data_IF_645515308088
#
_entry.id   IF_645515308088
#
_cell.length_a   1.000
_cell.length_b   1.000
_cell.length_c   1.000
_cell.angle_alpha   90.00
_cell.angle_beta   90.00
_cell.angle_gamma   90.00
#
_symmetry.space_group_name_H-M   'P 1'
#
loop_
_entity.id
_entity.type
_entity.pdbx_description
1 polymer ?
#
# COMPACT_ATOMS: atom_id res chain seq x y z
N UNK A 1 -34.24 31.55 -58.59
CA UNK A 1 -34.69 30.49 -59.48
C UNK A 1 -33.53 29.79 -60.05
N UNK A 2 -33.45 28.52 -60.15
CA UNK A 2 -33.86 27.18 -59.87
C UNK A 2 -33.23 26.07 -58.99
N UNK A 3 -34.42 25.79 -58.18
CA UNK A 3 -33.75 24.70 -57.37
C UNK A 3 -34.14 23.17 -58.41
N UNK A 4 -33.06 22.15 -58.05
CA UNK A 4 -33.20 20.62 -57.63
C UNK A 4 -32.47 19.90 -57.15
N UNK A 5 -33.12 18.93 -56.23
CA UNK A 5 -32.66 18.02 -55.40
C UNK A 5 -31.77 16.91 -56.10
N UNK A 6 -30.70 16.15 -55.58
CA UNK A 6 -30.02 15.21 -55.70
C UNK A 6 -29.70 14.73 -54.52
N UNK A 7 -30.41 13.78 -53.57
CA UNK A 7 -30.28 12.97 -52.89
C UNK A 7 -29.31 12.39 -52.50
N UNK A 8 -28.20 12.73 -51.51
CA UNK A 8 -26.76 11.74 -51.13
C UNK A 8 -27.33 11.16 -50.68
N UNK A 9 -27.54 9.65 -50.51
CA UNK A 9 -27.53 9.04 -49.51
C UNK A 9 -26.81 8.76 -48.02
N UNK A 10 -27.21 8.76 -46.96
CA UNK A 10 -26.10 8.73 -45.34
C UNK A 10 -25.28 7.76 -45.20
N UNK A 11 -25.55 6.48 -46.51
CA UNK A 11 -25.05 5.11 -46.11
C UNK A 11 -23.71 4.87 -47.06
N UNK A 12 -22.82 5.70 -47.35
CA UNK A 12 -21.92 5.20 -47.65
C UNK A 12 -20.48 5.35 -46.86
N UNK A 13 -20.33 4.38 -46.14
CA UNK A 13 -18.95 3.86 -45.51
C UNK A 13 -17.39 4.21 -45.72
N UNK A 14 -17.36 5.03 -45.01
CA UNK A 14 -15.81 5.46 -44.83
C UNK A 14 -14.93 5.25 -43.10
N UNK A 15 -14.54 4.04 -42.67
CA UNK A 15 -14.22 3.63 -41.69
C UNK A 15 -12.88 4.73 -41.17
N UNK A 16 -12.46 5.12 -40.04
CA UNK A 16 -11.33 5.20 -39.19
C UNK A 16 -11.44 6.86 -38.57
N UNK A 17 -11.38 7.14 -37.21
CA UNK A 17 -10.82 6.60 -36.45
C UNK A 17 -11.93 7.00 -35.20
N UNK A 18 -12.29 5.75 -34.42
CA UNK A 18 -13.28 6.21 -33.45
C UNK A 18 -12.00 6.06 -31.97
N UNK A 19 -11.69 8.12 -31.71
CA UNK A 19 -10.70 8.05 -30.45
C UNK A 19 -11.74 8.08 -29.45
N UNK A 20 -12.39 6.99 -28.98
CA UNK A 20 -13.12 7.00 -27.72
C UNK A 20 -12.62 7.39 -26.50
N UNK A 21 -13.33 8.35 -26.71
CA UNK A 21 -13.40 9.51 -24.99
C UNK A 21 -12.95 8.79 -23.61
N UNK A 22 -11.97 8.49 -23.07
CA UNK A 22 -11.73 8.11 -22.08
C UNK A 22 -12.99 7.79 -20.83
N UNK A 23 -13.78 7.01 -21.30
CA UNK A 23 -15.55 6.29 -20.46
C UNK A 23 -14.65 6.45 -18.95
N UNK A 24 -15.74 7.61 -18.37
CA UNK A 24 -15.45 7.11 -16.53
C UNK A 24 -15.97 6.10 -15.87
N UNK A 25 -16.85 5.50 -16.49
CA UNK A 25 -17.08 4.05 -15.95
C UNK A 25 -16.08 3.09 -16.20
N UNK A 26 -15.40 3.09 -17.59
CA UNK A 26 -14.14 1.95 -17.82
C UNK A 26 -13.52 2.05 -16.35
N UNK A 27 -12.98 3.28 -16.36
CA UNK A 27 -11.86 3.72 -14.67
C UNK A 27 -11.88 3.58 -13.86
N UNK A 28 -13.78 3.39 -13.41
CA UNK A 28 -14.67 3.26 -11.89
C UNK A 28 -14.19 1.91 -11.90
N UNK A 29 -14.51 1.05 -12.95
CA UNK A 29 -14.17 -0.35 -13.44
C UNK A 29 -13.12 -1.10 -13.24
N UNK A 30 -11.97 0.29 -13.19
CA UNK A 30 -10.59 -0.65 -12.88
C UNK A 30 -10.16 -0.27 -11.21
N UNK A 31 -10.76 0.83 -10.81
CA UNK A 31 -10.60 0.92 -9.51
C UNK A 31 -11.17 0.25 -8.44
N UNK A 32 -12.43 -0.15 -9.03
CA UNK A 32 -13.31 -1.20 -8.28
C UNK A 32 -12.62 -2.90 -8.44
N UNK A 33 -12.23 -3.12 -9.49
CA UNK A 33 -11.65 -4.64 -9.51
C UNK A 33 -10.40 -4.66 -9.29
N UNK A 34 -9.36 -3.81 -8.69
CA UNK A 34 -7.95 -3.86 -7.98
C UNK A 34 -8.49 -4.76 -6.94
N UNK A 35 -9.24 -5.17 -6.13
CA UNK A 35 -9.43 -5.94 -5.02
C UNK A 35 -9.90 -7.52 -5.20
N UNK A 36 -10.12 -7.60 -6.81
CA UNK A 36 -10.45 -8.94 -7.27
C UNK A 36 -9.66 -9.76 -8.16
N UNK A 37 -8.33 -8.83 -8.72
CA UNK A 37 -6.88 -10.15 -9.29
C UNK A 37 -6.72 -11.09 -8.13
N UNK A 38 -7.46 -12.33 -8.15
CA UNK A 38 -6.85 -13.39 -7.95
C UNK A 38 -5.43 -13.72 -8.51
N UNK A 39 -4.66 -12.91 -8.29
CA UNK A 39 -3.02 -13.37 -8.65
C UNK A 39 -2.39 -14.66 -7.86
N UNK A 40 -2.68 -15.80 -8.63
CA UNK A 40 -1.79 -16.76 -8.14
C UNK A 40 -0.18 -16.59 -8.49
N UNK A 41 0.12 -16.01 -7.60
CA UNK A 41 1.49 -15.90 -6.90
C UNK A 41 1.84 -17.16 -5.69
N UNK A 42 2.69 -17.11 -5.16
CA UNK A 42 3.60 -18.73 -5.04
C UNK A 42 2.91 -18.87 -3.49
N UNK A 43 2.82 -20.11 -3.29
CA UNK A 43 2.78 -20.84 -2.16
C UNK A 43 3.04 -20.16 -0.97
N UNK A 44 2.90 -19.07 -0.18
CA UNK A 44 3.26 -18.60 1.23
C UNK A 44 1.77 -19.03 2.06
N UNK A 45 1.33 -20.12 1.79
CA UNK A 45 0.42 -20.42 3.59
C UNK A 45 -0.15 -19.22 3.83
N UNK A 46 -1.52 -18.53 3.52
CA UNK A 46 -1.98 -17.53 4.18
C UNK A 46 -3.30 -18.17 5.13
N UNK A 47 -2.64 -18.98 6.35
CA UNK A 47 -3.13 -19.69 7.29
C UNK A 47 -3.99 -17.80 7.79
N UNK A 48 -4.65 -18.05 8.28
CA UNK A 48 -5.12 -16.41 8.95
C UNK A 48 -4.27 -15.96 10.20
N UNK A 49 -3.14 -15.34 10.53
CA UNK A 49 -2.21 -14.97 10.65
C UNK A 49 -2.72 -14.58 12.06
N UNK A 50 -2.46 -15.73 13.22
CA UNK A 50 -2.64 -15.56 14.24
C UNK A 50 -2.53 -13.71 15.01
N UNK A 51 -2.99 -13.36 15.72
CA UNK A 51 -3.10 -12.23 16.29
C UNK A 51 -1.61 -11.86 17.28
N UNK A 52 -0.57 -11.19 16.53
CA UNK A 52 0.50 -10.91 16.93
C UNK A 52 0.36 -10.46 18.72
N UNK A 53 0.77 -11.68 19.44
CA UNK A 53 0.88 -11.12 20.60
C UNK A 53 2.56 -10.63 20.75
N UNK A 54 2.81 -9.61 20.98
CA UNK A 54 4.20 -9.31 21.52
C UNK A 54 5.32 -9.64 22.73
N UNK A 55 5.87 -10.36 22.82
CA UNK A 55 6.86 -10.76 24.06
C UNK A 55 7.43 -10.17 24.63
N UNK A 56 7.67 -8.53 24.38
CA UNK A 56 8.20 -7.51 24.28
C UNK A 56 8.04 -6.24 23.32
N UNK A 57 8.72 -5.40 23.38
CA UNK A 57 8.84 -3.80 22.75
C UNK A 57 8.84 -3.85 21.11
N UNK A 58 7.90 -4.03 20.32
CA UNK A 58 7.41 -4.26 19.07
C UNK A 58 8.43 -2.87 18.48
N UNK A 59 9.62 -3.73 17.47
CA UNK A 59 10.68 -2.52 16.59
C UNK A 59 10.04 -2.85 14.92
N UNK A 60 9.48 -4.00 14.40
CA UNK A 60 8.92 -3.75 12.97
C UNK A 60 9.05 -5.33 13.20
N UNK A 61 8.89 -5.66 11.57
CA UNK A 61 8.99 -6.94 10.81
C UNK A 61 10.75 -6.91 10.12
N UNK A 62 11.15 -8.17 10.26
CA UNK A 62 12.17 -8.38 9.06
C UNK A 62 12.03 -8.51 8.03
N UNK A 63 13.18 -7.86 6.79
CA UNK A 63 12.82 -7.66 5.86
C UNK A 63 12.84 -9.05 4.70
N UNK A 64 13.71 -10.06 5.20
CA UNK A 64 14.06 -11.07 4.62
C UNK A 64 12.54 -12.22 4.74
N UNK A 65 11.95 -12.17 5.57
CA UNK A 65 10.73 -13.59 5.83
C UNK A 65 9.64 -12.63 6.32
N UNK A 66 9.95 -11.28 6.99
CA UNK A 66 8.54 -10.82 7.50
C UNK A 66 7.96 -10.82 8.62
N UNK A 67 8.78 -11.78 9.26
CA UNK A 67 8.63 -12.26 10.58
C UNK A 67 8.89 -10.70 11.65
N UNK A 68 8.01 -10.63 12.84
CA UNK A 68 8.05 -9.62 13.56
C UNK A 68 9.52 -9.42 14.37
N UNK A 69 9.57 -8.35 14.88
CA UNK A 69 11.17 -8.17 15.76
C UNK A 69 10.58 -7.85 16.74
N UNK A 70 10.82 -8.25 18.01
CA UNK A 70 10.62 -7.47 19.56
C UNK A 70 12.00 -7.38 20.19
N UNK A 71 11.77 -6.63 21.31
CA UNK A 71 13.06 -6.75 22.18
C UNK A 71 12.46 -6.55 23.60
N UNK A 72 13.27 -7.24 24.56
CA UNK A 72 12.76 -7.67 25.17
C UNK A 72 13.18 -6.03 26.41
N UNK A 73 12.17 -5.79 27.39
CA UNK A 73 12.43 -4.10 27.68
C UNK A 73 13.54 -4.08 28.37
N UNK A 74 13.99 -5.37 29.22
CA UNK A 74 15.48 -5.39 29.87
C UNK A 74 16.47 -4.38 29.04
N UNK A 75 16.49 -4.93 27.50
CA UNK A 75 17.76 -4.14 26.66
C UNK A 75 17.83 -2.92 26.84
N UNK A 76 16.48 -2.49 27.28
CA UNK A 76 16.92 -0.30 27.06
C UNK A 76 17.31 0.13 28.81
N UNK A 77 17.54 -1.33 29.63
CA UNK A 77 18.28 -1.24 30.75
C UNK A 77 19.74 -0.45 30.68
N UNK A 78 20.47 -1.28 29.28
CA UNK A 78 21.53 -0.86 28.73
C UNK A 78 21.70 0.04 27.86
N UNK A 79 22.70 1.16 27.76
CA UNK A 79 22.71 2.27 27.13
C UNK A 79 22.72 1.25 25.36
N UNK A 80 21.95 2.54 24.56
CA UNK A 80 21.54 2.22 23.30
C UNK A 80 21.64 3.12 22.44
N UNK A 81 21.85 3.06 21.24
CA UNK A 81 22.18 4.04 19.85
C UNK A 81 21.44 3.66 18.90
N UNK A 82 21.14 4.32 18.48
CA UNK A 82 20.36 4.79 16.95
C UNK A 82 21.18 5.64 15.83
N UNK A 83 21.86 5.13 15.27
CA UNK A 83 23.00 5.89 13.97
C UNK A 83 22.33 5.37 12.82
N UNK A 84 22.69 6.57 11.86
CA UNK A 84 22.12 6.46 10.20
C UNK A 84 22.20 8.11 9.81
N UNK A 85 21.81 8.10 8.71
CA UNK A 85 21.97 9.53 8.16
C UNK A 85 20.92 10.27 8.51
N UNK A 86 20.70 11.73 8.16
CA UNK A 86 19.17 12.54 7.97
C UNK A 86 18.27 11.84 7.03
N UNK A 87 17.34 12.05 7.52
CA UNK A 87 16.19 11.07 7.09
C UNK A 87 15.73 9.85 7.26
N UNK A 88 17.07 8.86 7.84
CA UNK A 88 16.92 7.56 7.90
C UNK A 88 15.61 6.59 8.57
N UNK A 89 15.28 7.80 8.92
CA UNK A 89 14.27 7.23 10.26
C UNK A 89 14.84 6.95 11.64
N UNK A 90 15.87 7.24 12.34
CA UNK A 90 15.93 7.11 13.60
C UNK A 90 14.92 8.12 14.97
N UNK A 91 14.03 9.22 14.27
CA UNK A 91 13.50 10.29 14.71
C UNK A 91 11.98 9.18 14.97
N UNK A 92 11.99 8.44 14.00
CA UNK A 92 10.51 7.63 13.80
C UNK A 92 10.48 6.24 14.57
N UNK A 93 11.75 5.81 14.11
CA UNK A 93 11.92 4.59 15.39
C UNK A 93 12.20 4.70 16.74
N UNK A 94 12.51 6.21 17.06
CA UNK A 94 12.73 6.71 18.59
C UNK A 94 11.16 6.66 19.08
N UNK A 95 10.33 7.45 17.94
CA UNK A 95 9.21 7.56 18.37
C UNK A 95 7.94 5.93 18.70
N UNK A 96 7.78 5.64 17.61
CA UNK A 96 8.01 4.24 17.87
C UNK A 96 8.23 3.37 18.94
N UNK A 97 9.70 3.38 19.40
CA UNK A 97 9.82 2.97 20.83
C UNK A 97 9.54 3.30 22.10
N UNK A 98 9.07 4.63 21.61
CA UNK A 98 8.51 5.29 22.83
C UNK A 98 6.85 4.81 23.03
N UNK A 99 6.14 4.65 21.91
CA UNK A 99 4.96 4.33 21.56
C UNK A 99 4.74 2.54 22.49
N UNK A 100 5.44 2.05 22.30
CA UNK A 100 5.66 0.76 22.49
C UNK A 100 6.12 0.49 23.87
N UNK A 101 6.54 1.49 24.66
CA UNK A 101 7.05 2.01 25.72
C UNK A 101 6.23 2.00 26.63
N UNK A 102 5.61 3.41 26.63
CA UNK A 102 4.41 3.58 26.90
C UNK A 102 3.20 2.47 27.18
N UNK A 103 2.80 1.74 25.83
CA UNK A 103 1.85 0.40 26.01
C UNK A 103 2.31 -0.26 27.02
N UNK A 104 3.64 -0.47 27.33
CA UNK A 104 4.23 -1.71 28.27
C UNK A 104 4.16 -0.72 29.71
N UNK A 105 3.56 0.47 30.12
CA UNK A 105 3.78 1.17 31.11
C UNK A 105 4.99 1.57 31.32
N UNK A 106 6.31 1.40 30.62
CA UNK A 106 7.28 2.09 30.97
C UNK A 106 7.62 3.41 30.46
N UNK A 107 8.45 4.51 31.55
CA UNK A 107 7.70 5.82 31.76
C UNK A 107 9.10 6.15 30.92
N UNK A 108 9.11 6.90 29.87
CA UNK A 108 9.85 7.80 29.40
C UNK A 108 9.63 9.36 29.22
N UNK A 109 11.04 9.36 29.01
CA UNK A 109 12.10 11.36 28.77
C UNK A 109 12.26 11.36 27.81
N UNK A 110 12.26 12.50 26.92
CA UNK A 110 12.75 12.78 25.35
C UNK A 110 13.50 14.09 25.60
#
# INVERSE_FOLDING_TARGET
>A
MVSEDGALNPDDLGSDVGVSEPNLADLVGDILSIDNETKKEPDVSSKPTKHYKPKGLYLGERRDNGKPVDIAPQVLARHAAMLGSTGSGKTVMAKALIEEAAIAKIPSLI
#
